data_IF_661687744800
#
_entry.id   IF_661687744800
#
_cell.length_a   1.000
_cell.length_b   1.000
_cell.length_c   1.000
_cell.angle_alpha   90.00
_cell.angle_beta   90.00
_cell.angle_gamma   90.00
#
_symmetry.space_group_name_H-M   'P 1'
#
loop_
_entity.id
_entity.type
_entity.pdbx_description
1 polymer ?
#
# COMPACT_ATOMS: atom_id res chain seq x y z
N UNK A 1 1.54 13.02 -20.04
CA UNK A 1 1.67 13.09 -19.07
C UNK A 1 0.84 13.23 -17.53
N UNK A 2 0.11 14.46 -17.99
CA UNK A 2 -1.03 15.03 -16.81
C UNK A 2 -2.28 13.97 -16.51
N UNK A 3 -2.84 12.97 -17.82
CA UNK A 3 -3.56 11.89 -17.27
C UNK A 3 -3.60 10.45 -16.20
N UNK A 4 -2.05 10.56 -15.83
CA UNK A 4 -1.06 9.82 -15.53
C UNK A 4 -0.73 10.32 -13.99
N UNK A 5 -0.23 11.22 -14.19
CA UNK A 5 -0.69 12.24 -12.80
C UNK A 5 -1.83 12.14 -11.92
N UNK A 6 -2.94 12.78 -12.61
CA UNK A 6 -4.44 12.18 -12.23
C UNK A 6 -4.35 11.09 -11.33
N UNK A 7 -4.39 10.21 -12.16
CA UNK A 7 -4.29 8.80 -11.79
C UNK A 7 -3.92 8.74 -10.63
N UNK A 8 -2.38 8.81 -10.16
CA UNK A 8 -1.93 8.89 -9.47
C UNK A 8 -2.15 10.11 -8.26
N UNK A 9 -2.68 10.90 -8.15
CA UNK A 9 -3.05 12.24 -7.26
C UNK A 9 -4.24 11.79 -6.56
N UNK A 10 -5.45 11.45 -7.38
CA UNK A 10 -6.67 11.03 -7.32
C UNK A 10 -7.25 9.90 -6.56
N UNK A 11 -6.39 8.56 -6.96
CA UNK A 11 -7.24 7.30 -6.57
C UNK A 11 -7.29 7.41 -5.08
N UNK A 12 -6.13 7.77 -4.32
CA UNK A 12 -6.06 7.47 -2.45
C UNK A 12 -6.85 8.64 -2.43
N UNK A 13 -7.47 9.19 -2.99
CA UNK A 13 -7.88 11.15 -2.40
C UNK A 13 -9.20 10.77 -2.31
N UNK A 14 -9.55 11.27 -1.41
CA UNK A 14 -11.11 11.43 -0.58
C UNK A 14 -12.15 11.73 -1.85
N UNK A 15 -13.28 11.42 -1.38
CA UNK A 15 -14.24 11.22 -2.72
C UNK A 15 -14.62 12.44 -2.96
N UNK A 16 -15.00 13.44 -2.05
CA UNK A 16 -15.11 14.70 -1.77
C UNK A 16 -14.51 15.48 -3.42
N UNK A 17 -12.78 15.12 -2.99
CA UNK A 17 -11.92 15.20 -3.97
C UNK A 17 -12.13 14.81 -5.42
N UNK A 18 -12.26 13.50 -5.50
CA UNK A 18 -12.62 12.57 -6.33
C UNK A 18 -13.91 13.66 -7.35
N UNK A 19 -14.92 13.91 -6.77
CA UNK A 19 -16.11 13.91 -7.33
C UNK A 19 -15.96 15.89 -7.70
N UNK A 20 -15.07 16.37 -6.86
CA UNK A 20 -14.84 18.02 -7.49
C UNK A 20 -13.93 17.61 -8.73
N UNK A 21 -12.93 16.88 -9.27
CA UNK A 21 -12.15 17.01 -10.32
C UNK A 21 -12.83 16.15 -11.49
N UNK A 22 -13.54 15.12 -11.08
CA UNK A 22 -14.34 13.94 -12.15
C UNK A 22 -16.06 14.26 -12.48
N UNK A 23 -16.36 15.31 -11.37
CA UNK A 23 -17.96 14.87 -11.52
C UNK A 23 -18.84 14.14 -10.41
N UNK A 24 -17.75 12.68 -9.96
CA UNK A 24 -18.23 11.74 -9.42
C UNK A 24 -17.25 11.03 -8.75
N UNK A 25 -17.82 10.17 -7.31
CA UNK A 25 -16.38 9.56 -7.08
C UNK A 25 -16.00 8.33 -7.46
N UNK A 26 -15.10 7.31 -7.03
CA UNK A 26 -14.76 6.37 -7.49
C UNK A 26 -15.32 5.24 -7.02
N UNK A 27 -16.35 5.31 -6.15
CA UNK A 27 -16.91 4.17 -5.80
C UNK A 27 -16.16 3.66 -4.19
N UNK A 28 -15.58 1.69 -4.22
CA UNK A 28 -15.08 1.09 -3.14
C UNK A 28 -14.13 1.26 -3.88
N UNK A 29 -12.98 2.21 -3.57
CA UNK A 29 -11.56 1.09 -3.64
C UNK A 29 -10.76 0.39 -3.18
N UNK A 30 -9.76 -0.68 -3.41
CA UNK A 30 -9.01 -1.34 -2.07
C UNK A 30 -7.81 -1.57 -3.09
N UNK A 31 -6.51 -2.24 -2.14
CA UNK A 31 -5.15 -2.35 -2.50
C UNK A 31 -4.84 -1.09 -2.14
N UNK A 32 -4.70 -0.35 -1.75
CA UNK A 32 -4.53 1.24 -0.69
C UNK A 32 -3.22 1.21 -0.44
N UNK A 33 -2.96 0.12 0.29
CA UNK A 33 -1.32 -0.22 1.02
C UNK A 33 -0.57 -0.01 -0.39
N UNK A 34 -0.35 -0.84 -1.63
CA UNK A 34 0.11 -0.98 -2.73
C UNK A 34 0.18 0.50 -3.35
N UNK A 35 -1.28 0.97 -3.75
CA UNK A 35 -1.32 2.40 -4.31
C UNK A 35 -0.81 3.40 -3.91
N UNK A 36 -0.24 3.26 -2.37
CA UNK A 36 0.97 4.20 -1.73
C UNK A 36 1.56 4.83 -2.13
N UNK A 37 2.33 3.70 -2.88
CA UNK A 37 3.51 4.30 -4.41
C UNK A 37 3.08 5.33 -5.61
N UNK A 38 1.62 5.56 -5.41
CA UNK A 38 1.08 6.77 -6.77
C UNK A 38 1.21 7.89 -5.63
N UNK A 39 0.72 7.81 -4.26
CA UNK A 39 1.07 9.05 -3.81
C UNK A 39 2.14 9.82 -3.51
N UNK A 40 3.00 8.68 -3.30
CA UNK A 40 4.61 8.88 -3.28
C UNK A 40 5.13 9.89 -4.58
N UNK A 41 4.95 8.97 -5.78
CA UNK A 41 5.06 9.54 -7.03
C UNK A 41 4.58 10.97 -7.56
N UNK A 42 3.55 11.20 -7.09
CA UNK A 42 2.32 12.34 -6.83
C UNK A 42 3.11 13.28 -6.33
N UNK A 43 3.96 12.98 -4.85
CA UNK A 43 4.52 13.82 -4.84
C UNK A 43 5.68 14.66 -5.22
N UNK A 44 6.39 13.60 -5.60
CA UNK A 44 7.35 14.16 -6.35
C UNK A 44 7.39 14.75 -7.65
N UNK A 45 6.44 14.62 -8.49
CA UNK A 45 6.32 15.54 -9.39
C UNK A 45 5.47 16.45 -9.07
N UNK A 46 5.01 16.72 -8.28
CA UNK A 46 4.33 18.35 -7.80
C UNK A 46 4.83 19.28 -6.40
N UNK A 47 5.89 18.23 -6.01
CA UNK A 47 6.21 18.96 -4.39
C UNK A 47 5.27 19.13 -3.62
N UNK A 48 4.19 18.38 -3.41
CA UNK A 48 3.18 18.48 -2.82
C UNK A 48 3.41 17.13 -1.46
N UNK A 49 3.76 18.16 0.11
CA UNK A 49 4.29 17.02 1.05
C UNK A 49 3.19 16.69 1.57
N UNK A 50 1.45 17.21 1.48
CA UNK A 50 0.85 16.47 1.78
C UNK A 50 0.37 15.00 0.73
N UNK A 51 0.71 15.06 -0.18
CA UNK A 51 0.56 13.34 -0.98
C UNK A 51 1.70 12.89 -0.47
N UNK A 52 3.46 13.03 0.31
CA UNK A 52 4.16 12.49 0.29
C UNK A 52 3.66 12.19 2.01
N UNK A 53 3.33 12.71 2.77
CA UNK A 53 2.09 12.24 4.57
C UNK A 53 1.17 11.31 3.67
N UNK A 54 0.40 11.47 2.94
CA UNK A 54 -0.91 10.97 2.64
C UNK A 54 -0.36 9.21 2.10
N UNK A 55 1.00 9.19 1.32
CA UNK A 55 1.66 8.01 0.94
C UNK A 55 1.57 7.17 1.82
N UNK A 56 2.53 7.55 3.27
CA UNK A 56 2.66 7.00 4.20
C UNK A 56 1.46 6.55 5.58
N UNK A 57 0.73 7.19 5.24
CA UNK A 57 -0.47 7.09 6.00
C UNK A 57 -1.52 5.76 5.43
N UNK A 58 -1.22 5.85 3.85
CA UNK A 58 -1.94 4.98 3.09
C UNK A 58 -0.87 3.34 3.09
N UNK A 59 -0.06 3.85 3.44
CA UNK A 59 1.52 2.53 3.09
C UNK A 59 1.38 1.81 4.60
N UNK A 60 0.58 2.61 6.18
CA UNK A 60 0.69 1.94 7.37
C UNK A 60 -0.53 1.97 7.69
N UNK A 61 -1.64 2.33 7.44
CA UNK A 61 -3.06 2.56 7.86
C UNK A 61 -4.08 2.18 6.76
N UNK A 62 -3.73 1.45 5.88
CA UNK A 62 -5.44 0.61 5.37
C UNK A 62 -5.34 -0.31 5.38
N UNK A 63 -5.04 -1.40 4.34
CA UNK A 63 -5.33 -2.55 4.03
C UNK A 63 -4.04 -3.01 3.57
N UNK A 64 -3.61 -4.47 3.64
CA UNK A 64 -2.54 -5.28 3.47
C UNK A 64 -1.86 -5.40 4.91
N UNK A 65 -0.36 -5.54 4.79
CA UNK A 65 0.08 -5.44 6.34
C UNK A 65 0.31 -4.83 7.04
N UNK A 66 -0.51 -4.87 8.47
CA UNK A 66 -0.22 -3.74 9.57
C UNK A 66 0.76 -4.20 10.45
N UNK A 67 1.61 -4.55 10.04
CA UNK A 67 3.06 -5.32 11.23
C UNK A 67 3.13 -6.44 10.79
N UNK A 68 4.38 -6.99 11.61
CA UNK A 68 5.10 -8.53 11.06
C UNK A 68 4.93 -9.16 12.12
N UNK A 69 3.86 -10.76 11.59
CA UNK A 69 3.94 -11.29 12.43
C UNK A 69 5.02 -12.37 12.67
N UNK A 70 5.09 -13.17 13.35
CA UNK A 70 6.37 -14.46 13.23
C UNK A 70 5.57 -15.30 12.73
N UNK A 71 6.78 -15.96 11.94
CA UNK A 71 6.00 -17.48 11.22
C UNK A 71 5.78 -18.72 12.03
N UNK A 72 4.83 -18.80 11.86
CA UNK A 72 4.34 -20.57 12.47
C UNK A 72 5.23 -21.50 11.77
N UNK A 73 6.42 -22.13 12.38
CA UNK A 73 6.88 -23.06 12.21
C UNK A 73 6.76 -24.24 12.44
N UNK A 74 5.53 -25.28 12.03
CA UNK A 74 5.21 -26.41 11.92
C UNK A 74 6.31 -27.86 11.92
N UNK A 75 7.55 -27.92 13.30
CA UNK A 75 7.55 -28.76 13.41
C UNK A 75 7.09 -30.38 13.55
N UNK A 76 6.29 -30.51 12.95
CA UNK A 76 5.66 -32.08 13.04
C UNK A 76 4.47 -32.25 12.50
N UNK A 77 4.18 -33.50 12.40
CA UNK A 77 2.78 -34.70 11.64
C UNK A 77 1.84 -34.43 12.90
N UNK A 78 1.10 -32.73 12.09
CA UNK A 78 -0.21 -32.40 12.42
C UNK A 78 -0.84 -33.21 11.69
N UNK A 79 -2.12 -33.62 12.24
CA UNK A 79 -3.36 -34.07 11.50
C UNK A 79 -3.96 -32.93 10.38
N UNK A 80 -3.62 -33.10 8.94
CA UNK A 80 -3.78 -31.54 8.07
C UNK A 80 -2.59 -31.49 6.94
N UNK A 81 -1.72 -32.08 7.16
CA UNK A 81 -0.30 -31.93 6.24
C UNK A 81 0.06 -33.32 5.93
N UNK A 82 0.49 -33.36 4.79
CA UNK A 82 1.28 -34.85 3.97
C UNK A 82 2.84 -35.06 4.18
N UNK A 83 3.15 -34.16 4.73
CA UNK A 83 5.17 -33.75 5.05
C UNK A 83 5.11 -32.28 5.92
N UNK A 84 6.32 -32.43 6.83
CA UNK A 84 7.15 -31.35 7.67
C UNK A 84 7.36 -29.97 6.65
N UNK A 85 6.71 -28.83 7.36
CA UNK A 85 7.05 -27.72 6.90
C UNK A 85 7.15 -26.55 8.01
N UNK A 86 7.22 -25.17 7.15
CA UNK A 86 6.51 -24.14 8.03
C UNK A 86 5.62 -23.38 7.28
N UNK A 87 4.87 -22.77 7.64
CA UNK A 87 3.91 -21.94 7.00
C UNK A 87 3.51 -20.34 7.58
N UNK A 88 2.80 -19.49 6.63
CA UNK A 88 2.76 -18.14 7.16
C UNK A 88 1.18 -17.96 6.86
N UNK A 89 0.33 -18.70 7.63
CA UNK A 89 -1.38 -18.21 6.65
C UNK A 89 -1.18 -16.93 7.12
N UNK A 90 -1.05 -16.00 7.38
CA UNK A 90 -1.06 -14.74 7.11
C UNK A 90 -0.27 -13.65 5.94
N UNK A 91 -0.04 -14.61 5.10
CA UNK A 91 1.13 -14.04 4.39
C UNK A 91 0.30 -14.52 2.97
N UNK A 92 -0.07 -13.86 2.58
CA UNK A 92 -0.79 -13.61 0.36
C UNK A 92 0.04 -13.04 -0.30
N UNK A 93 0.60 -13.72 -1.18
CA UNK A 93 1.66 -13.68 -2.19
C UNK A 93 0.94 -12.10 -2.98
N UNK A 94 -0.22 -11.35 -2.89
CA UNK A 94 -0.69 -10.53 -3.54
C UNK A 94 0.07 -8.86 -2.54
N UNK A 95 -0.36 -9.59 -1.25
CA UNK A 95 -0.01 -8.43 -0.51
C UNK A 95 1.56 -8.40 -0.25
N UNK A 96 2.10 -9.63 -0.21
CA UNK A 96 3.77 -8.91 -0.29
C UNK A 96 4.61 -8.37 -1.06
N UNK A 97 3.90 -8.87 -2.56
CA UNK A 97 4.17 -8.29 -4.05
C UNK A 97 4.07 -6.83 -3.86
N UNK A 98 2.44 -6.26 -3.40
CA UNK A 98 2.37 -4.90 -3.24
C UNK A 98 3.15 -4.41 -2.19
N UNK A 99 3.04 -4.67 -1.11
CA UNK A 99 3.95 -4.32 -0.18
C UNK A 99 5.70 -3.61 -0.08
N UNK A 100 5.54 -5.32 -0.52
CA UNK A 100 7.19 -4.65 -1.33
C UNK A 100 7.76 -3.47 -2.24
N UNK A 101 6.86 -3.55 -3.04
CA UNK A 101 7.29 -2.50 -4.07
C UNK A 101 6.67 -1.05 -3.66
N UNK A 102 5.47 -1.02 -2.91
CA UNK A 102 5.27 0.13 -2.01
C UNK A 102 6.21 0.37 -0.49
N UNK A 103 6.74 -0.66 -0.26
CA UNK A 103 8.27 -0.48 0.68
C UNK A 103 9.07 0.71 0.14
N UNK A 104 9.89 -0.37 -0.97
CA UNK A 104 10.83 0.54 -2.35
C UNK A 104 10.83 1.66 -2.95
N UNK A 105 9.53 1.98 -2.93
CA UNK A 105 8.98 3.38 -3.76
C UNK A 105 8.36 4.30 -3.18
N UNK A 106 8.44 3.95 -1.33
CA UNK A 106 8.04 5.50 -0.70
C UNK A 106 8.88 5.77 -0.35
N UNK A 107 9.99 4.78 0.38
CA UNK A 107 11.16 5.17 1.02
C UNK A 107 11.95 5.98 -0.02
N UNK A 108 12.04 5.46 -1.36
CA UNK A 108 13.03 6.25 -2.25
C UNK A 108 12.98 7.88 -2.36
N UNK A 109 12.13 8.14 -2.94
CA UNK A 109 11.12 9.33 -2.60
C UNK A 109 10.90 10.27 -1.96
N UNK A 110 10.27 9.94 -0.31
CA UNK A 110 9.83 10.66 0.61
C UNK A 110 9.92 9.92 1.78
N UNK A 111 11.26 9.58 1.74
CA UNK A 111 11.43 8.71 2.90
C UNK A 111 11.72 9.73 4.31
N UNK A 112 12.28 10.87 4.00
CA UNK A 112 11.95 11.96 4.97
C UNK A 112 10.42 12.30 5.49
N UNK A 113 9.62 11.98 4.71
CA UNK A 113 8.32 12.31 5.57
C UNK A 113 7.38 10.92 5.82
N UNK A 114 8.40 9.65 6.14
CA UNK A 114 8.08 8.61 7.12
C UNK A 114 8.15 9.30 9.08
N UNK A 115 6.91 8.69 9.30
CA UNK A 115 6.38 8.79 10.46
C UNK A 115 7.47 7.90 11.11
N UNK A 116 7.62 8.68 12.78
CA UNK A 116 8.59 8.15 14.10
C UNK A 116 8.10 7.35 14.69
#
# INVERSE_FOLDING_TARGET
MEAYLDYCRYFNATKAEQAARFGSDFGSLLLFQGHSRMDAYAAVQTGDEKLAARAWEKFGNSDGYKGIRPLEDREGERPGHHVPGSEATWVYTNDTALYGLAAIENIAPVGDHMPA
#
